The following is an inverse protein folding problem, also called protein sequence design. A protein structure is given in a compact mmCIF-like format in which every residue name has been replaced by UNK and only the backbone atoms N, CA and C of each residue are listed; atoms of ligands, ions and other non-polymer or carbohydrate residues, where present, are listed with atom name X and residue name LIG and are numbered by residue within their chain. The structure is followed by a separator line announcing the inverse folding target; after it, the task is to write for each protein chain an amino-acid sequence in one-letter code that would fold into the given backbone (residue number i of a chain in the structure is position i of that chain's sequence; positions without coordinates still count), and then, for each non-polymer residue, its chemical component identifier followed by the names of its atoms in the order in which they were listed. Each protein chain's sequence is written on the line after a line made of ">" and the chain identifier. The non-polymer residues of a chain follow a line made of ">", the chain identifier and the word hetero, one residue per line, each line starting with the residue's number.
data_IF_873805059269
#
_entry.id   IF_873805059269
#
_cell.length_a   1.000
_cell.length_b   1.000
_cell.length_c   1.000
_cell.angle_alpha   90.00
_cell.angle_beta   90.00
_cell.angle_gamma   90.00
#
_symmetry.space_group_name_H-M   'P 1'
#
loop_
_entity.id
_entity.type
_entity.pdbx_description
1 polymer ?
#
# COMPACT_ATOMS: atom_id res chain seq x y z
N UNK A 1 -20.01 -14.59 -0.78
CA UNK A 1 -20.47 -13.61 -2.14
C UNK A 1 -19.96 -14.30 -3.56
N UNK A 2 -20.95 -14.12 -4.31
CA UNK A 2 -20.99 -13.95 -5.93
C UNK A 2 -19.24 -13.36 -6.14
N UNK A 3 -18.67 -14.25 -6.61
CA UNK A 3 -17.45 -13.74 -7.16
C UNK A 3 -17.31 -12.84 -8.07
N UNK A 4 -16.50 -11.98 -8.68
CA UNK A 4 -16.25 -11.51 -9.74
C UNK A 4 -16.40 -12.42 -11.04
N UNK A 5 -16.70 -12.33 -11.93
CA UNK A 5 -17.13 -12.81 -13.12
C UNK A 5 -16.70 -12.22 -14.33
N UNK A 6 -15.65 -12.55 -15.14
CA UNK A 6 -15.15 -12.20 -15.79
C UNK A 6 -15.69 -12.82 -17.40
N UNK A 7 -16.01 -12.17 -18.24
CA UNK A 7 -16.44 -12.35 -19.73
C UNK A 7 -15.38 -11.51 -21.09
N UNK A 8 -15.46 -12.27 -21.63
CA UNK A 8 -14.58 -12.00 -22.60
C UNK A 8 -15.33 -11.50 -23.84
N UNK A 9 -15.11 -10.28 -24.07
CA UNK A 9 -16.56 -9.23 -25.17
C UNK A 9 -15.49 -9.03 -26.88
N UNK A 10 -15.08 -10.40 -27.15
CA UNK A 10 -14.59 -10.20 -28.99
C UNK A 10 -15.60 -9.20 -29.78
N UNK A 11 -14.97 -8.72 -30.18
CA UNK A 11 -15.58 -7.88 -31.54
C UNK A 11 -15.72 -8.53 -32.92
N UNK A 12 -16.17 -10.40 -32.93
CA UNK A 12 -16.71 -11.10 -33.48
C UNK A 12 -18.86 -11.65 -33.18
N UNK A 13 -19.36 -11.56 -34.09
CA UNK A 13 -20.82 -12.11 -34.34
C UNK A 13 -21.22 -12.78 -33.34
N UNK A 14 -20.31 -13.44 -32.33
CA UNK A 14 -20.35 -14.66 -31.80
C UNK A 14 -20.50 -14.59 -29.96
N UNK A 15 -20.96 -13.66 -29.78
CA UNK A 15 -20.85 -12.95 -28.79
C UNK A 15 -20.35 -13.00 -27.44
N UNK A 16 -20.74 -12.87 -26.00
CA UNK A 16 -19.86 -12.91 -24.87
C UNK A 16 -19.75 -14.53 -24.16
N UNK A 17 -18.67 -14.56 -23.54
CA UNK A 17 -18.06 -15.47 -22.99
C UNK A 17 -17.43 -15.54 -21.38
N UNK A 18 -17.95 -15.92 -20.84
CA UNK A 18 -17.44 -16.42 -19.33
C UNK A 18 -15.70 -16.87 -19.38
N UNK A 19 -14.97 -16.55 -18.69
CA UNK A 19 -14.26 -16.77 -18.52
C UNK A 19 -14.23 -17.51 -16.69
N UNK A 20 -14.02 -18.73 -17.05
CA UNK A 20 -14.19 -19.28 -15.33
C UNK A 20 -13.10 -19.15 -14.30
N UNK A 21 -12.73 -18.48 -13.32
CA UNK A 21 -11.67 -18.60 -12.52
C UNK A 21 -11.35 -20.08 -12.44
N UNK A 22 -9.96 -19.84 -12.13
CA UNK A 22 -9.36 -21.14 -11.34
C UNK A 22 -8.38 -20.77 -10.49
N UNK A 23 -7.71 -21.80 -9.57
CA UNK A 23 -6.84 -21.80 -8.45
C UNK A 23 -5.49 -21.89 -8.99
N UNK A 24 -4.10 -22.19 -8.68
CA UNK A 24 -3.03 -22.23 -8.91
C UNK A 24 -3.09 -24.37 -8.61
N UNK A 25 -2.45 -24.79 -9.44
CA UNK A 25 -2.48 -26.20 -9.36
C UNK A 25 -1.36 -26.57 -8.15
N UNK A 26 -0.49 -25.64 -7.84
CA UNK A 26 0.75 -25.39 -7.07
C UNK A 26 0.51 -24.23 -6.21
N UNK A 27 1.17 -24.12 -4.95
CA UNK A 27 1.37 -23.30 -4.31
C UNK A 27 2.76 -21.82 -4.80
N UNK A 28 3.15 -23.32 -5.37
CA UNK A 28 4.87 -22.51 -6.29
C UNK A 28 4.32 -21.39 -7.31
N UNK A 29 3.48 -21.75 -7.93
CA UNK A 29 2.58 -20.79 -9.25
C UNK A 29 2.22 -19.78 -9.24
N UNK A 30 1.45 -19.78 -7.75
CA UNK A 30 1.51 -18.41 -6.99
C UNK A 30 2.80 -17.05 -7.02
N UNK A 31 2.98 -18.50 -5.73
CA UNK A 31 4.04 -17.57 -5.28
C UNK A 31 5.13 -17.00 -6.34
N UNK A 32 5.62 -17.75 -7.23
CA UNK A 32 6.64 -17.65 -8.66
C UNK A 32 6.29 -16.77 -9.33
N UNK A 33 4.87 -16.16 -9.78
CA UNK A 33 4.09 -15.31 -10.66
C UNK A 33 4.09 -14.15 -9.65
N UNK A 34 3.80 -14.16 -8.30
CA UNK A 34 3.80 -13.39 -7.56
C UNK A 34 5.16 -12.35 -7.13
N UNK A 35 6.19 -13.38 -7.23
CA UNK A 35 7.75 -12.46 -6.76
C UNK A 35 8.41 -11.88 -8.22
N UNK A 36 7.94 -12.81 -9.18
CA UNK A 36 8.93 -12.15 -10.82
C UNK A 36 7.87 -10.54 -10.49
N UNK A 37 6.36 -10.26 -10.26
CA UNK A 37 6.10 -9.28 -10.70
C UNK A 37 5.87 -8.46 -9.61
N UNK A 38 6.21 -8.48 -8.43
CA UNK A 38 6.12 -8.11 -7.10
C UNK A 38 5.92 -6.81 -6.84
N UNK A 39 6.31 -6.12 -7.70
CA UNK A 39 6.48 -4.58 -7.26
C UNK A 39 5.24 -4.02 -8.23
N UNK A 40 4.97 -5.00 -9.67
CA UNK A 40 3.92 -4.19 -10.08
C UNK A 40 2.70 -4.66 -8.99
N UNK A 41 2.54 -5.56 -8.84
CA UNK A 41 1.59 -6.05 -8.36
C UNK A 41 1.02 -5.76 -6.92
N UNK A 42 2.09 -5.64 -6.04
CA UNK A 42 1.91 -5.36 -4.15
C UNK A 42 2.68 -3.91 -4.27
N UNK A 43 3.31 -3.38 -4.94
CA UNK A 43 4.21 -2.61 -4.75
C UNK A 43 5.43 -2.92 -3.81
N UNK A 44 5.82 -3.48 -3.85
CA UNK A 44 6.94 -4.60 -2.97
C UNK A 44 8.27 -4.92 -3.80
N UNK A 45 9.24 -4.28 -3.42
CA UNK A 45 10.49 -4.65 -4.23
C UNK A 45 11.48 -6.06 -3.60
N UNK A 46 11.17 -7.00 -4.51
CA UNK A 46 11.38 -8.58 -3.73
C UNK A 46 13.10 -8.52 -3.62
N UNK A 47 13.28 -9.60 -2.25
CA UNK A 47 14.55 -9.92 -1.81
C UNK A 47 14.42 -11.06 -1.98
N UNK A 48 13.90 -12.11 -1.33
CA UNK A 48 14.32 -12.71 -1.03
C UNK A 48 13.06 -14.55 -1.38
N UNK A 49 13.17 -15.18 -1.53
CA UNK A 49 12.13 -16.50 -1.63
C UNK A 49 12.45 -17.43 -0.92
N UNK A 50 11.59 -18.04 0.02
CA UNK A 50 11.93 -19.29 1.25
C UNK A 50 12.56 -19.11 1.89
N UNK A 51 12.97 -18.07 2.42
CA UNK A 51 14.09 -17.37 3.71
C UNK A 51 13.76 -18.35 4.70
N UNK A 52 14.65 -18.96 4.88
CA UNK A 52 15.12 -19.97 5.95
C UNK A 52 15.17 -18.93 7.12
N UNK A 53 14.16 -19.40 8.70
CA UNK A 53 14.52 -18.65 10.16
C UNK A 53 15.33 -19.03 10.61
N UNK A 54 16.43 -19.84 10.44
CA UNK A 54 17.52 -20.36 11.23
C UNK A 54 17.12 -21.39 12.08
N UNK A 55 18.31 -22.34 12.80
CA UNK A 55 17.48 -23.65 13.23
C UNK A 55 16.45 -23.31 14.76
N UNK A 56 16.25 -22.13 15.47
CA UNK A 56 15.42 -22.31 16.46
C UNK A 56 14.51 -21.47 15.88
N UNK A 57 13.86 -20.59 14.86
CA UNK A 57 12.69 -20.90 14.89
C UNK A 57 12.35 -22.08 13.59
N UNK A 58 13.20 -22.51 12.80
CA UNK A 58 12.84 -24.04 12.20
C UNK A 58 11.81 -23.74 10.97
N UNK A 59 11.70 -23.03 10.32
CA UNK A 59 10.19 -22.54 9.55
C UNK A 59 11.60 -21.75 8.52
N UNK A 60 10.66 -21.23 7.49
CA UNK A 60 10.48 -20.84 6.19
C UNK A 60 9.44 -19.76 5.58
N UNK A 61 9.74 -18.64 5.56
CA UNK A 61 9.41 -17.33 4.91
C UNK A 61 8.66 -17.47 3.36
N UNK A 62 7.59 -17.64 3.19
CA UNK A 62 7.17 -18.13 1.39
C UNK A 62 8.37 -16.36 0.53
N UNK A 63 8.01 -15.17 1.06
CA UNK A 63 8.53 -14.09 0.19
C UNK A 63 8.92 -13.22 1.11
N UNK A 64 10.14 -12.77 1.14
CA UNK A 64 10.77 -11.19 1.85
C UNK A 64 10.79 -9.94 0.68
N UNK A 65 10.26 -8.98 0.94
CA UNK A 65 10.38 -7.50 0.08
C UNK A 65 10.31 -6.49 0.79
N UNK A 66 10.22 -5.42 -0.03
CA UNK A 66 10.36 -3.89 1.17
C UNK A 66 9.40 -3.05 0.08
N UNK A 67 8.61 -2.54 0.77
CA UNK A 67 7.72 -1.81 0.15
C UNK A 67 7.95 -0.21 -0.48
N UNK A 68 6.99 0.60 -1.39
CA UNK A 68 7.13 1.66 -1.58
C UNK A 68 7.66 2.72 -0.47
N UNK A 69 7.05 2.32 0.81
CA UNK A 69 7.42 3.24 1.60
C UNK A 69 8.14 2.33 2.69
N UNK A 70 9.01 2.04 2.14
CA UNK A 70 10.33 0.88 2.92
C UNK A 70 10.23 0.43 4.28
N UNK A 71 8.72 0.02 4.41
CA UNK A 71 8.34 -0.93 5.55
C UNK A 71 8.90 -2.29 5.00
N UNK A 72 9.36 -3.12 5.73
CA UNK A 72 9.46 -4.92 5.58
C UNK A 72 8.52 -5.55 5.53
N UNK A 73 8.49 -6.17 4.58
CA UNK A 73 6.67 -7.04 4.01
C UNK A 73 7.46 -8.66 3.78
N UNK A 74 6.66 -9.22 4.45
CA UNK A 74 6.51 -10.88 4.42
C UNK A 74 4.87 -10.56 3.72
N UNK A 75 5.58 -11.96 2.39
CA UNK A 75 4.35 -12.61 1.71
C UNK A 75 4.13 -13.72 2.15
N UNK A 76 3.43 -14.34 2.37
CA UNK A 76 2.66 -15.95 2.58
C UNK A 76 1.68 -16.06 1.51
N UNK A 77 1.66 -17.78 1.28
CA UNK A 77 0.69 -17.93 0.05
C UNK A 77 0.36 -19.19 0.20
N UNK A 78 -1.06 -19.25 -0.20
CA UNK A 78 -2.03 -20.74 -0.16
C UNK A 78 -2.74 -20.74 -1.04
N UNK A 79 -2.53 -22.17 -1.90
CA UNK A 79 -3.14 -22.36 -2.97
C UNK A 79 -4.89 -21.86 -2.99
N UNK A 80 -5.44 -22.27 -2.02
CA UNK A 80 -6.85 -22.32 -1.23
C UNK A 80 -7.15 -21.43 -0.35
N UNK A 81 -8.48 -21.88 0.50
CA UNK A 81 -8.33 -21.24 2.23
C UNK A 81 -7.39 -22.30 3.00
N UNK A 82 -6.68 -21.36 3.92
CA UNK A 82 -6.34 -22.02 5.13
C UNK A 82 -6.74 -21.09 5.90
N UNK A 83 -6.79 -21.92 7.49
CA UNK A 83 -6.81 -21.48 8.78
C UNK A 83 -5.93 -20.79 9.10
N UNK A 84 -4.54 -21.28 9.07
CA UNK A 84 -3.44 -21.20 9.34
C UNK A 84 -2.47 -20.37 8.75
N UNK A 85 -2.61 -19.81 7.99
CA UNK A 85 -1.74 -18.47 7.19
C UNK A 85 -1.60 -17.41 7.73
N UNK A 86 -2.71 -16.58 8.36
CA UNK A 86 -2.71 -15.75 8.95
C UNK A 86 -1.68 -15.77 10.59
N UNK A 87 -1.72 -16.89 11.20
CA UNK A 87 -0.89 -17.31 12.49
C UNK A 87 0.55 -17.41 11.96
N UNK A 88 0.50 -18.30 10.58
CA UNK A 88 2.51 -18.68 10.07
C UNK A 88 2.68 -17.26 9.49
N UNK A 89 2.03 -16.06 9.21
CA UNK A 89 2.12 -14.64 8.97
C UNK A 89 2.83 -13.91 9.83
N UNK A 90 1.99 -14.29 11.36
CA UNK A 90 2.35 -13.44 12.49
C UNK A 90 3.42 -14.18 12.89
N UNK A 91 3.73 -15.56 13.28
CA UNK A 91 4.47 -16.34 13.81
C UNK A 91 6.50 -15.40 12.82
N UNK A 92 6.45 -15.50 12.01
CA UNK A 92 7.45 -14.90 10.82
C UNK A 92 7.62 -13.55 11.34
N UNK A 93 6.49 -12.94 11.66
CA UNK A 93 6.77 -11.12 11.66
C UNK A 93 7.24 -10.76 13.05
N UNK A 94 6.93 -11.82 13.93
CA UNK A 94 7.71 -11.78 15.19
C UNK A 94 9.40 -11.96 15.13
N UNK A 95 9.65 -12.85 14.32
CA UNK A 95 10.92 -13.81 13.80
C UNK A 95 11.48 -12.38 13.11
N UNK A 96 11.19 -11.57 12.38
CA UNK A 96 11.30 -10.53 11.40
C UNK A 96 11.50 -9.22 12.58
N UNK A 97 10.82 -8.73 13.40
CA UNK A 97 11.22 -8.38 14.46
C UNK A 97 12.58 -8.08 14.95
N UNK A 98 12.86 -9.39 15.56
CA UNK A 98 14.11 -9.85 16.30
C UNK A 98 15.14 -9.60 15.33
N UNK A 99 15.10 -9.84 14.06
CA UNK A 99 16.45 -10.55 13.17
C UNK A 99 16.53 -9.05 12.34
N UNK A 100 16.04 -7.79 13.29
CA UNK A 100 16.11 -6.68 12.20
C UNK A 100 17.63 -6.34 11.51
N UNK A 101 18.91 -6.68 11.79
CA UNK A 101 20.34 -6.69 11.45
C UNK A 101 20.33 -7.42 10.33
N UNK A 102 19.59 -8.59 10.23
CA UNK A 102 19.74 -9.35 9.30
C UNK A 102 18.78 -9.21 8.23
N UNK A 103 17.71 -8.75 8.20
CA UNK A 103 16.76 -8.09 7.11
C UNK A 103 17.66 -6.94 6.45
N UNK A 104 18.26 -6.27 7.80
CA UNK A 104 18.47 -4.56 6.98
C UNK A 104 19.82 -4.89 6.40
N UNK A 105 20.60 -5.88 6.47
CA UNK A 105 21.73 -6.81 5.35
C UNK A 105 21.36 -7.60 3.94
N UNK A 106 20.38 -7.76 4.17
CA UNK A 106 19.62 -8.20 2.89
C UNK A 106 18.79 -7.05 1.92
N UNK A 107 18.84 -6.52 2.61
CA UNK A 107 18.27 -4.96 1.73
C UNK A 107 19.41 -4.91 1.24
N UNK A 108 20.52 -4.31 2.07
CA UNK A 108 21.68 -3.65 1.66
C UNK A 108 22.17 -4.44 0.19
N UNK A 109 22.30 -5.68 0.39
CA UNK A 109 23.04 -6.54 -0.24
C UNK A 109 22.13 -6.90 -1.70
N UNK A 110 20.90 -6.61 -2.18
CA UNK A 110 19.88 -6.66 -2.81
C UNK A 110 19.38 -5.17 -3.64
N UNK A 111 19.27 -4.05 -2.75
CA UNK A 111 18.72 -2.79 -3.19
C UNK A 111 19.67 -1.99 -2.82
N UNK A 112 21.11 -2.00 -2.46
CA UNK A 112 22.26 -0.90 -1.81
C UNK A 112 21.83 -0.33 -0.47
N UNK A 113 22.81 0.46 -0.08
CA UNK A 113 22.93 0.78 1.10
C UNK A 113 22.22 1.92 1.54
N UNK A 114 21.72 2.76 0.28
CA UNK A 114 20.37 4.05 0.73
C UNK A 114 18.97 3.31 0.74
N UNK A 115 19.02 2.22 0.53
CA UNK A 115 17.76 1.28 0.71
C UNK A 115 17.54 1.10 1.94
N UNK A 116 18.56 0.35 2.63
CA UNK A 116 18.99 -0.46 3.88
C UNK A 116 19.06 1.24 4.79
N UNK A 117 19.38 2.11 4.54
CA UNK A 117 19.20 3.00 5.74
C UNK A 117 17.94 3.73 5.25
N UNK A 118 16.76 3.37 5.08
CA UNK A 118 15.15 4.12 4.68
C UNK A 118 14.56 3.19 5.32
N UNK A 119 15.07 1.79 5.92
CA UNK A 119 14.16 0.98 6.19
C UNK A 119 12.98 1.40 7.41
N UNK A 120 11.68 0.93 7.49
CA UNK A 120 10.92 1.79 8.35
C UNK A 120 10.08 0.47 9.70
N UNK A 121 11.20 0.16 10.43
CA UNK A 121 10.51 -0.63 11.46
C UNK A 121 9.69 -0.54 12.12
N UNK A 122 8.64 0.95 12.10
CA UNK A 122 7.26 1.49 12.87
C UNK A 122 6.08 0.41 11.87
N UNK A 123 6.09 0.13 10.82
CA UNK A 123 5.19 -0.07 9.96
C UNK A 123 5.53 -1.79 9.62
N UNK A 124 6.12 -2.58 9.34
CA UNK A 124 6.74 -3.89 8.80
C UNK A 124 4.73 -4.58 8.38
N UNK A 125 4.82 -5.22 7.11
CA UNK A 125 3.58 -5.31 6.80
C UNK A 125 3.64 -7.10 6.31
N UNK A 126 2.39 -7.30 6.94
CA UNK A 126 2.26 -8.92 6.25
C UNK A 126 1.40 -8.48 5.14
N UNK A 127 1.05 -9.52 3.85
CA UNK A 127 0.16 -9.83 2.91
C UNK A 127 0.12 -11.32 2.98
N UNK A 128 -0.92 -11.63 3.33
CA UNK A 128 -1.41 -13.31 2.95
C UNK A 128 -1.86 -13.30 1.71
N UNK A 129 -1.24 -13.76 1.12
CA UNK A 129 -2.63 -13.92 -0.99
C UNK A 129 -2.84 -15.55 -0.90
N UNK A 130 -4.53 -15.75 -1.01
CA UNK A 130 -4.51 -17.17 -1.01
C UNK A 130 -6.20 -17.02 -1.93
N UNK A 131 -6.38 -18.38 -1.97
CA UNK A 131 -7.60 -18.24 -2.94
C UNK A 131 -9.08 -18.21 -2.61
N UNK A 132 -8.83 -18.30 -0.97
CA UNK A 132 -10.61 -17.20 -0.15
C UNK A 132 -10.08 -17.27 1.01
N UNK A 133 -10.84 -16.76 1.96
CA UNK A 133 -10.62 -16.08 2.82
C UNK A 133 -11.82 -16.84 3.97
N UNK A 134 -12.09 -17.05 4.76
CA UNK A 134 -13.18 -17.18 6.00
C UNK A 134 -13.64 -16.20 6.61
N UNK A 135 -15.24 -15.67 6.84
CA UNK A 135 -15.35 -14.59 7.86
C UNK A 135 -14.51 -14.66 9.23
N UNK A 136 -14.25 -15.57 9.80
CA UNK A 136 -13.22 -15.69 10.87
C UNK A 136 -11.16 -14.70 10.54
N UNK A 137 -11.08 -15.59 9.73
CA UNK A 137 -9.90 -14.54 9.04
C UNK A 137 -9.78 -13.50 8.78
N UNK A 138 -10.99 -12.35 8.49
CA UNK A 138 -11.39 -11.09 8.24
C UNK A 138 -11.89 -10.26 9.42
N UNK A 139 -12.01 -11.38 10.40
CA UNK A 139 -12.16 -10.45 11.60
C UNK A 139 -10.97 -10.42 12.55
N UNK A 140 -10.70 -11.55 12.42
CA UNK A 140 -9.25 -11.92 13.20
C UNK A 140 -7.75 -10.90 13.09
N UNK A 141 -7.88 -10.85 11.40
CA UNK A 141 -6.82 -9.46 11.29
C UNK A 141 -7.18 -7.82 11.81
N UNK A 142 -8.34 -7.61 12.30
CA UNK A 142 -9.00 -6.32 13.08
C UNK A 142 -8.59 -6.24 14.57
N UNK A 143 -7.93 -7.50 14.69
CA UNK A 143 -7.89 -7.62 16.51
C UNK A 143 -6.31 -7.47 16.37
N UNK A 144 -5.72 -7.84 15.54
CA UNK A 144 -4.25 -8.01 16.14
C UNK A 144 -3.35 -6.64 15.68
N UNK A 145 -4.10 -5.73 15.43
CA UNK A 145 -3.40 -4.12 15.73
C UNK A 145 -1.73 -3.86 14.75
N UNK A 146 -2.04 -5.08 13.52
CA UNK A 146 -0.65 -4.90 12.78
C UNK A 146 -0.98 -4.80 11.25
N UNK A 147 0.06 -3.98 10.15
CA UNK A 147 -0.10 -3.88 9.10
C UNK A 147 -0.35 -5.31 8.48
N UNK A 148 -1.61 -5.67 8.06
CA UNK A 148 -2.18 -6.92 7.35
C UNK A 148 -3.45 -6.69 6.24
N UNK A 149 -2.75 -7.38 5.26
CA UNK A 149 -3.74 -7.71 4.08
C UNK A 149 -3.55 -8.79 3.94
N UNK A 150 -4.94 -9.34 3.16
CA UNK A 150 -5.79 -10.12 2.85
C UNK A 150 -6.09 -10.12 1.71
N UNK A 151 -5.65 -10.70 0.65
CA UNK A 151 -5.66 -10.87 -0.61
C UNK A 151 -5.95 -12.05 -1.66
N UNK A 152 -7.22 -11.96 -2.24
CA UNK A 152 -7.65 -13.11 -2.42
C UNK A 152 -7.11 -12.97 -4.46
N UNK A 153 -6.32 -14.19 -4.67
CA UNK A 153 -6.60 -14.70 -6.12
C UNK A 153 -7.38 -15.04 -7.13
N UNK A 154 -7.17 -15.40 -8.14
CA UNK A 154 -7.54 -15.82 -9.44
C UNK A 154 -6.96 -16.22 -10.74
N UNK A 155 -6.66 -16.85 -10.97
CA UNK A 155 -6.55 -16.94 -12.71
C UNK A 155 -7.70 -17.03 -13.95
N UNK A 156 -7.57 -16.74 -14.71
CA UNK A 156 -8.78 -16.70 -15.86
C UNK A 156 -7.80 -16.77 -17.13
N UNK A 157 -8.33 -18.29 -17.62
CA UNK A 157 -7.58 -18.67 -19.02
C UNK A 157 -6.33 -19.06 -18.55
N UNK A 158 -5.42 -18.66 -19.52
CA UNK A 158 -3.81 -18.60 -19.66
C UNK A 158 -3.37 -17.52 -19.14
N UNK A 159 -3.62 -16.42 -19.51
CA UNK A 159 -2.49 -15.03 -18.96
C UNK A 159 -3.41 -14.22 -18.19
N UNK A 160 -4.23 -14.12 -17.38
CA UNK A 160 -5.03 -13.20 -16.27
C UNK A 160 -4.90 -13.85 -15.06
N UNK A 161 -4.33 -12.45 -14.12
CA UNK A 161 -4.39 -12.44 -12.83
C UNK A 161 -5.10 -11.53 -12.07
N UNK A 162 -6.17 -12.23 -11.48
CA UNK A 162 -7.37 -11.43 -10.75
C UNK A 162 -6.48 -11.06 -9.41
N UNK A 163 -6.41 -10.06 -8.54
CA UNK A 163 -5.94 -9.81 -7.24
C UNK A 163 -7.22 -9.01 -6.26
N UNK A 164 -7.72 -9.22 -5.30
CA UNK A 164 -8.81 -8.59 -4.87
C UNK A 164 -8.38 -8.51 -3.17
N UNK A 165 -8.06 -7.33 -3.17
CA UNK A 165 -7.89 -7.22 -1.21
C UNK A 165 -9.31 -7.44 -0.73
N UNK A 166 -9.14 -8.64 0.02
CA UNK A 166 -10.51 -9.20 1.09
C UNK A 166 -10.76 -7.91 2.18
N UNK A 167 -9.44 -7.46 3.03
CA UNK A 167 -9.17 -6.78 4.26
C UNK A 167 -8.06 -6.32 3.86
N UNK A 168 -7.95 -5.36 4.80
CA UNK A 168 -6.91 -4.79 5.21
C UNK A 168 -6.55 -3.38 6.07
N UNK A 169 -5.97 -4.13 7.24
CA UNK A 169 -5.78 -3.30 8.75
C UNK A 169 -4.35 -2.72 8.91
N UNK A 170 -4.52 -1.23 8.98
CA UNK A 170 -3.51 -0.20 9.15
C UNK A 170 -2.96 -0.94 10.42
N UNK A 171 -1.28 -1.29 10.68
CA UNK A 171 -0.28 -1.03 11.59
C UNK A 171 -0.34 0.01 12.66
N UNK A 172 -1.71 0.71 13.71
CA UNK A 172 -1.53 1.81 14.37
C UNK A 172 -2.58 1.81 15.57
N UNK A 173 -1.99 2.08 16.45
CA UNK A 173 -3.20 2.76 17.66
C UNK A 173 -3.86 3.63 16.68
N UNK A 174 -5.22 3.56 16.74
CA UNK A 174 -6.54 4.96 17.05
C UNK A 174 -5.86 5.61 17.76
N UNK A 175 -4.82 6.58 17.21
CA UNK A 175 -4.86 7.65 18.48
C UNK A 175 -6.37 8.20 18.82
N UNK A 176 -7.16 7.83 19.42
CA UNK A 176 -8.61 8.35 19.66
C UNK A 176 -7.90 9.50 20.05
N UNK A 177 -8.21 10.56 19.45
CA UNK A 177 -7.87 12.30 19.89
C UNK A 177 -8.32 12.48 21.02
N UNK A 178 -7.58 12.44 22.21
CA UNK A 178 -7.62 13.64 23.46
C UNK A 178 -6.47 14.80 23.36
N UNK A 179 -7.55 15.36 22.77
CA UNK A 179 -6.95 17.32 22.40
C UNK A 179 -6.32 17.88 23.82
N UNK A 180 -5.18 17.75 24.16
CA UNK A 180 -4.71 18.54 24.95
C UNK A 180 -4.15 19.70 24.34
N UNK A 181 -4.75 21.25 24.62
CA UNK A 181 -4.50 21.99 24.36
C UNK A 181 -3.83 23.05 25.22
N UNK A 182 -2.49 23.22 24.80
CA UNK A 182 -1.31 24.07 25.65
C UNK A 182 -1.05 25.75 24.51
N UNK A 183 -1.80 26.63 24.91
CA UNK A 183 -1.13 27.66 24.35
C UNK A 183 0.31 28.14 24.96
N UNK A 184 1.39 29.31 24.24
CA UNK A 184 0.72 30.23 23.50
C UNK A 184 2.13 30.39 22.75
N UNK A 185 1.83 31.61 21.93
CA UNK A 185 2.76 32.53 21.59
C UNK A 185 3.34 32.04 19.43
N UNK A 186 2.40 32.76 19.19
CA UNK A 186 3.05 33.58 17.43
C UNK A 186 1.76 33.94 16.82
N UNK A 187 1.01 34.88 16.87
CA UNK A 187 -0.20 35.79 16.86
C UNK A 187 -0.39 36.29 15.09
N UNK A 188 0.54 35.70 14.54
CA UNK A 188 0.39 36.21 12.95
C UNK A 188 1.39 34.99 11.92
N UNK A 189 2.00 34.44 12.00
CA UNK A 189 2.35 32.87 11.51
C UNK A 189 1.99 31.86 11.73
N UNK A 190 0.86 32.05 12.89
CA UNK A 190 0.28 31.10 13.60
C UNK A 190 -1.43 30.60 12.95
N UNK A 191 -1.58 31.73 12.31
CA UNK A 191 -3.22 31.75 11.44
C UNK A 191 -2.68 31.14 10.13
N UNK A 192 -1.58 31.90 9.61
CA UNK A 192 -1.16 31.01 8.15
C UNK A 192 -0.64 29.35 8.38
N UNK A 193 -0.29 28.87 9.40
CA UNK A 193 0.36 27.93 9.81
C UNK A 193 -1.10 26.75 10.50
N UNK A 194 -1.64 27.49 11.04
CA UNK A 194 -3.61 26.44 11.19
C UNK A 194 -3.77 26.81 10.14
N UNK A 195 -4.22 27.56 9.22
CA UNK A 195 -5.18 27.26 7.94
C UNK A 195 -4.28 26.39 7.12
N UNK A 196 -3.24 26.45 6.87
CA UNK A 196 -2.55 25.24 6.16
C UNK A 196 -2.63 23.79 7.24
N UNK A 197 -2.46 24.16 8.31
CA UNK A 197 -2.89 22.58 8.86
C UNK A 197 -4.54 21.77 9.05
N UNK A 198 -5.17 23.09 9.02
CA UNK A 198 -6.71 22.41 8.67
C UNK A 198 -6.63 21.90 7.04
N UNK A 199 -6.33 23.04 6.25
CA UNK A 199 -6.03 22.35 4.58
C UNK A 199 -5.57 21.10 4.97
N UNK A 200 -4.31 20.43 4.92
CA UNK A 200 -3.58 19.26 4.98
C UNK A 200 -5.10 17.85 6.13
N UNK A 201 -5.68 18.21 7.29
CA UNK A 201 -7.00 17.59 7.59
C UNK A 201 -7.55 17.46 6.63
N UNK A 202 -8.21 18.49 6.03
CA UNK A 202 -9.23 17.89 5.02
C UNK A 202 -8.94 17.23 3.87
N UNK A 203 -7.57 17.31 3.55
CA UNK A 203 -6.73 16.19 2.58
C UNK A 203 -6.99 15.22 2.79
N UNK A 204 -6.31 14.88 4.34
CA UNK A 204 -5.92 13.39 4.73
C UNK A 204 -7.34 13.16 4.67
N UNK A 205 -8.80 13.68 5.10
CA UNK A 205 -9.84 13.25 5.01
C UNK A 205 -10.58 13.05 3.70
N UNK A 206 -10.31 13.86 2.80
CA UNK A 206 -10.71 13.42 1.43
C UNK A 206 -9.54 12.18 0.59
N UNK A 207 -8.90 12.04 1.25
CA UNK A 207 -7.75 10.48 1.06
C UNK A 207 -8.41 9.31 1.90
N UNK A 208 -8.46 9.44 2.90
CA UNK A 208 -8.80 8.26 3.91
C UNK A 208 -10.32 8.28 3.22
N UNK A 209 -10.96 9.11 2.68
CA UNK A 209 -12.58 8.79 2.55
C UNK A 209 -12.90 7.98 1.08
N UNK A 210 -11.90 7.73 0.16
CA UNK A 210 -11.59 7.24 -1.25
C UNK A 210 -12.03 6.34 -0.91
N UNK A 211 -11.76 5.10 0.02
CA UNK A 211 -12.35 3.49 -0.39
C UNK A 211 -12.46 3.15 1.46
N UNK A 212 -12.98 2.09 1.72
CA UNK A 212 -12.04 1.02 2.30
C UNK A 212 -10.90 0.40 2.55
N UNK A 213 -10.19 0.44 3.18
CA UNK A 213 -9.18 -0.40 3.70
C UNK A 213 -7.90 0.67 3.02
N UNK A 214 -7.90 2.07 2.88
CA UNK A 214 -6.96 3.00 2.79
C UNK A 214 -6.09 2.96 3.90
N UNK A 215 -5.03 2.71 4.14
CA UNK A 215 -3.93 2.95 5.31
C UNK A 215 -3.14 4.52 4.90
N UNK A 216 -2.51 5.03 6.13
CA UNK A 216 -1.71 5.95 6.31
C UNK A 216 -0.76 5.49 6.69
N UNK A 217 0.57 5.75 6.54
CA UNK A 217 1.96 5.69 6.54
C UNK A 217 2.83 6.77 6.88
N UNK A 218 3.42 6.86 7.95
CA UNK A 218 3.74 8.14 8.27
C UNK A 218 5.08 7.76 8.12
N UNK A 219 6.12 9.23 7.41
CA UNK A 219 7.44 9.41 7.23
C UNK A 219 7.48 10.25 7.88
N UNK A 220 9.23 10.32 7.51
CA UNK A 220 9.51 11.74 7.90
C UNK A 220 9.17 13.11 7.09
N UNK A 221 9.08 12.83 6.20
CA UNK A 221 9.24 13.95 5.27
C UNK A 221 7.87 13.98 4.21
N UNK A 222 6.78 13.01 4.44
CA UNK A 222 5.47 12.82 3.53
C UNK A 222 4.59 11.75 4.84
N UNK A 223 3.56 11.93 4.41
CA UNK A 223 2.60 10.84 4.28
C UNK A 223 2.02 10.14 3.86
N UNK A 224 1.97 8.82 3.28
CA UNK A 224 1.66 7.93 2.41
C UNK A 224 0.30 7.38 2.80
N UNK A 225 -0.21 7.25 1.55
CA UNK A 225 -1.52 6.72 1.19
C UNK A 225 -1.55 5.46 0.28
N UNK A 226 -2.17 4.50 1.23
CA UNK A 226 -1.77 3.28 0.25
C UNK A 226 -3.27 1.99 0.48
N UNK A 227 -3.24 1.58 -0.39
CA UNK A 227 -3.73 -0.23 -0.36
C UNK A 227 -2.99 -0.82 -0.76
N UNK A 228 -2.89 -1.77 -1.39
CA UNK A 228 -1.88 -2.47 -1.96
C UNK A 228 -0.53 -1.89 -2.03
N UNK A 229 -0.77 -1.10 -3.23
CA UNK A 229 0.49 0.54 -3.29
C UNK A 229 -0.13 1.34 -2.61
N UNK A 230 1.02 2.70 -2.71
CA UNK A 230 0.73 3.90 -2.54
C UNK A 230 -0.10 4.34 -3.61
N UNK A 231 -0.90 5.16 -3.40
CA UNK A 231 -1.91 6.53 -4.23
C UNK A 231 -1.41 7.48 -3.91
N UNK A 232 -1.29 7.83 -3.38
CA UNK A 232 -0.87 9.66 -2.81
C UNK A 232 0.15 9.55 -1.68
N UNK A 233 1.04 10.83 -1.42
CA UNK A 233 1.82 11.16 -0.61
C UNK A 233 1.59 12.71 -0.42
N UNK A 234 1.47 12.92 0.71
CA UNK A 234 0.92 14.45 1.29
C UNK A 234 2.45 14.72 1.85
N UNK A 235 2.90 15.89 1.51
CA UNK A 235 4.06 16.27 2.13
C UNK A 235 3.97 17.32 3.51
N UNK A 236 4.56 17.42 4.50
CA UNK A 236 4.12 18.52 5.34
C UNK A 236 3.32 19.99 5.23
N UNK A 237 2.37 20.79 6.17
CA UNK A 237 2.39 21.92 5.01
C UNK A 237 3.26 22.90 5.08
N UNK A 238 4.05 23.70 4.10
CA UNK A 238 4.42 24.76 3.80
C UNK A 238 4.07 26.32 4.40
N UNK A 239 4.56 27.03 4.07
CA UNK A 239 4.23 27.96 4.55
C UNK A 239 3.08 28.51 3.73
N UNK A 240 3.15 28.61 2.06
CA UNK A 240 1.57 28.84 1.67
C UNK A 240 1.21 27.98 0.54
N UNK A 241 1.44 26.67 0.55
CA UNK A 241 1.00 25.34 0.21
C UNK A 241 0.99 23.80 0.33
N UNK A 242 0.61 23.25 0.22
CA UNK A 242 0.61 21.70 0.56
C UNK A 242 1.02 21.11 -0.68
N UNK A 243 1.90 20.15 -1.09
CA UNK A 243 2.26 19.25 -2.05
C UNK A 243 0.92 17.33 -1.67
N UNK A 244 0.68 16.91 -2.78
CA UNK A 244 0.48 16.13 -3.10
C UNK A 244 1.02 15.79 -3.96
N UNK A 245 1.94 13.77 -4.25
CA UNK A 245 2.20 13.54 -5.14
C UNK A 245 0.66 12.17 -5.19
N UNK A 246 0.60 12.50 -6.49
CA UNK A 246 -0.37 11.25 -7.04
C UNK A 246 -0.11 10.01 -8.03
N UNK A 247 0.09 8.83 -7.84
CA UNK A 247 0.63 7.87 -8.66
C UNK A 247 -0.53 7.43 -10.32
N UNK A 248 -0.33 8.78 -11.25
CA UNK A 248 -1.11 8.97 -11.72
C UNK A 248 -0.14 9.18 -13.05
N UNK A 249 -0.19 8.32 -14.16
CA UNK A 249 0.83 9.10 -15.25
C UNK A 249 0.27 10.50 -15.68
N UNK A 250 1.32 11.64 -15.69
CA UNK A 250 0.81 13.37 -15.84
C UNK A 250 0.71 13.16 -17.34
N UNK A 251 0.64 12.03 -18.53
CA UNK A 251 0.24 12.04 -19.65
C UNK A 251 -1.32 11.82 -19.72
N UNK A 252 -1.65 11.34 -19.13
CA UNK A 252 -3.46 11.17 -18.94
C UNK A 252 -4.11 12.50 -17.98
N UNK A 253 -3.49 13.31 -17.45
CA UNK A 253 -3.64 14.33 -17.04
C UNK A 253 -3.45 15.84 -17.46
N UNK A 254 -4.83 16.49 -17.79
CA UNK A 254 -4.64 18.08 -18.46
C UNK A 254 -3.97 19.00 -17.11
N UNK A 255 -2.43 19.05 -17.58
CA UNK A 255 -1.46 19.90 -16.73
C UNK A 255 -1.97 21.32 -16.79
N UNK A 256 -2.16 21.86 -15.35
CA UNK A 256 -2.60 23.29 -14.84
C UNK A 256 -1.58 23.91 -14.04
N UNK A 257 -0.83 25.34 -14.89
CA UNK A 257 0.32 25.76 -14.51
C UNK A 257 -0.28 26.45 -12.80
N UNK A 258 0.65 26.08 -11.76
CA UNK A 258 0.10 26.81 -10.28
C UNK A 258 -0.39 25.57 -9.72
N UNK A 259 -1.27 24.07 -10.22
CA UNK A 259 -2.06 23.44 -9.73
C UNK A 259 -1.74 22.08 -9.73
N UNK A 260 -1.58 21.69 -11.30
CA UNK A 260 -0.81 20.36 -11.08
C UNK A 260 0.78 20.54 -11.97
N UNK A 261 1.40 19.56 -11.73
CA UNK A 261 3.24 19.43 -12.30
C UNK A 261 3.35 18.19 -13.13
N UNK A 262 4.01 17.77 -13.59
CA UNK A 262 4.61 16.48 -14.24
C UNK A 262 6.28 16.62 -13.18
N UNK A 263 6.91 15.60 -12.63
CA UNK A 263 7.54 15.84 -11.91
C UNK A 263 8.33 13.79 -12.03
N UNK A 264 7.73 13.03 -12.80
CA UNK A 264 8.54 12.13 -13.09
C UNK A 264 9.43 12.09 -13.49
N UNK A 265 10.59 13.23 -13.77
CA UNK A 265 11.74 13.05 -14.02
C UNK A 265 12.48 13.98 -13.16
N UNK A 266 11.72 14.00 -12.03
CA UNK A 266 12.18 15.23 -11.02
C UNK A 266 12.49 14.29 -9.81
N UNK A 267 13.89 14.45 -8.93
CA UNK A 267 13.67 14.44 -7.41
C UNK A 267 12.73 14.85 -6.16
N UNK A 268 11.74 13.89 -5.73
CA UNK A 268 10.78 14.50 -5.02
C UNK A 268 10.58 13.65 -4.02
N UNK A 269 9.51 14.05 -2.88
CA UNK A 269 9.49 12.81 -1.56
C UNK A 269 8.06 11.88 -1.69
N UNK A 270 8.29 10.66 -1.64
CA UNK A 270 7.36 9.95 -1.26
C UNK A 270 7.06 9.50 -2.93
N UNK A 271 6.00 9.05 -3.36
CA UNK A 271 5.86 8.28 -4.84
C UNK A 271 4.96 8.85 -5.70
N UNK A 272 4.83 8.99 -6.81
CA UNK A 272 3.85 9.58 -7.59
C UNK A 272 4.55 10.54 -8.53
N UNK A 273 4.34 10.54 -9.78
CA UNK A 273 4.99 11.56 -10.47
C UNK A 273 4.13 12.49 -10.96
N UNK A 274 2.47 13.04 -10.54
CA UNK A 274 1.90 14.42 -10.43
C UNK A 274 1.84 14.52 -9.19
N UNK A 275 2.33 16.05 -9.23
CA UNK A 275 2.62 17.25 -8.29
C UNK A 275 1.08 17.70 -8.09
N UNK A 276 0.20 17.81 -6.89
CA UNK A 276 -1.00 18.83 -7.23
C UNK A 276 -0.45 19.58 -5.89
N UNK A 277 -0.42 20.69 -6.53
CA UNK A 277 -0.54 22.01 -5.48
C UNK A 277 -1.53 23.39 -4.74
N UNK A 278 -2.08 22.87 -3.27
CA UNK A 278 -2.99 23.06 -2.59
C UNK A 278 -3.09 24.69 -1.88
N UNK A 279 -3.94 25.21 -1.96
CA UNK A 279 -3.17 26.50 -1.04
C UNK A 279 -4.91 26.67 -0.25
N UNK A 280 -5.83 26.56 -1.01
CA UNK A 280 -7.44 26.92 0.32
C UNK A 280 -8.10 25.45 -0.74
N UNK A 281 -9.19 25.49 0.71
CA UNK A 281 -9.66 23.95 0.76
C UNK A 281 -10.87 24.16 -0.79
N UNK A 282 -11.10 24.93 -1.64
CA UNK A 282 -11.27 24.82 -3.06
C UNK A 282 -10.39 24.18 -3.94
N UNK A 283 -9.22 24.17 -3.93
CA UNK A 283 -8.44 23.43 -4.40
C UNK A 283 -7.96 21.97 -4.49
N UNK A 284 -8.79 21.22 -2.96
CA UNK A 284 -9.59 20.31 -2.45
C UNK A 284 -10.42 19.44 -3.29
N UNK A 285 -11.08 20.93 -3.50
CA UNK A 285 -12.76 20.07 -4.11
C UNK A 285 -12.38 19.75 -5.29
N UNK A 286 -11.37 20.49 -5.92
CA UNK A 286 -10.61 20.68 -7.43
C UNK A 286 -10.29 19.12 -7.50
N UNK A 287 -9.20 18.72 -6.41
CA UNK A 287 -8.12 17.63 -6.66
C UNK A 287 -9.07 16.27 -6.59
N UNK A 288 -10.65 16.67 -5.93
CA UNK A 288 -11.00 15.25 -5.76
C UNK A 288 -11.11 14.04 -6.98
N UNK A 289 -11.03 14.55 -8.16
CA UNK A 289 -11.48 13.59 -9.02
C UNK A 289 -9.56 13.04 -9.63
N UNK A 290 -8.70 13.62 -9.30
CA UNK A 290 -7.28 13.46 -9.45
C UNK A 290 -6.86 12.25 -8.29
N UNK A 291 -7.73 12.77 -7.07
CA UNK A 291 -7.29 11.82 -5.94
C UNK A 291 -7.72 10.17 -6.20
N UNK A 292 -9.31 9.87 -6.88
CA UNK A 292 -9.55 9.02 -7.22
C UNK A 292 -9.18 8.31 -8.37
N UNK A 293 -8.68 8.69 -9.63
CA UNK A 293 -8.29 8.71 -10.59
C UNK A 293 -6.78 8.21 -9.85
N UNK A 294 -5.67 8.28 -9.06
CA UNK A 294 -4.81 7.66 -8.82
C UNK A 294 -5.31 6.57 -7.31
N UNK A 295 -6.42 6.59 -6.84
CA UNK A 295 -6.88 5.16 -6.31
C UNK A 295 -6.76 4.26 -6.73
N UNK A 296 -7.51 4.43 -7.92
CA UNK A 296 -7.79 3.53 -9.04
C UNK A 296 -6.98 2.65 -9.67
N UNK A 297 -5.55 3.86 -10.41
CA UNK A 297 -4.39 3.33 -10.45
C UNK A 297 -3.48 2.49 -9.49
N UNK A 298 -3.80 2.31 -8.42
CA UNK A 298 -3.14 2.02 -7.20
C UNK A 298 -3.50 0.16 -6.61
#
# INVERSE_FOLDING_TARGET
>A
MVGLKLFRTGTTKSGVTEVTPRLAEVEADVQGLVEEHMETLLGVRFLASEYGTGPVHGGRIDSLGLDENGSPVIVEYKRGVDAGVINQGLFYLAWLMDHRAEFERLVRDRLGVTAASQVLWSGPRLICIAGDFTRYDVHAVREHRRSIDLVRYRFFGSDLLGLETVASVSGGMQVARRARRQAVARAAADVQGASMMELAGAVDEALLGLGDGVNRVERKQYRAYQRLRNFACLCPPQRSKLLVYLKVDPKDVDLVPGFTRDVSGLGHHGTGDLEVQLRTPKDVERAKDLFRASYAAA
#
